data_IF_788071367708
#
_entry.id   IF_788071367708
#
_cell.length_a   1.000
_cell.length_b   1.000
_cell.length_c   1.000
_cell.angle_alpha   90.00
_cell.angle_beta   90.00
_cell.angle_gamma   90.00
#
_symmetry.space_group_name_H-M   'P 1'
#
loop_
_entity.id
_entity.type
_entity.pdbx_description
1 polymer ?
#
# COMPACT_ATOMS: atom_id res chain seq x y z
N UNK A 1 -2.14 -9.80 6.98
CA UNK A 1 -1.19 -10.32 6.97
C UNK A 1 -1.18 -11.65 7.66
N UNK A 2 -1.14 -12.12 9.11
CA UNK A 2 -1.30 -12.92 9.52
C UNK A 2 -2.38 -14.00 9.08
N UNK A 3 -3.83 -13.95 9.10
CA UNK A 3 -4.71 -14.38 8.90
C UNK A 3 -4.33 -14.98 7.26
N UNK A 4 -4.14 -14.39 6.41
CA UNK A 4 -4.01 -14.80 4.98
C UNK A 4 -2.99 -15.70 4.71
N UNK A 5 -1.68 -15.41 5.56
CA UNK A 5 -0.43 -15.95 5.51
C UNK A 5 -0.46 -17.56 6.16
N UNK A 6 -1.23 -17.60 6.78
CA UNK A 6 -1.47 -18.64 7.96
C UNK A 6 -2.89 -19.64 8.06
N UNK A 7 -4.32 -18.99 7.58
CA UNK A 7 -5.22 -19.89 7.61
C UNK A 7 -6.15 -19.26 6.35
N UNK A 8 -5.93 -18.18 5.44
CA UNK A 8 -6.73 -18.43 4.25
C UNK A 8 -6.40 -19.58 3.43
N UNK A 9 -5.60 -20.33 3.41
CA UNK A 9 -5.25 -21.80 2.88
C UNK A 9 -6.48 -22.86 3.00
N UNK A 10 -6.60 -22.63 4.08
CA UNK A 10 -8.32 -23.65 4.65
C UNK A 10 -8.95 -22.91 4.42
N UNK A 11 -9.31 -21.78 5.49
CA UNK A 11 -10.43 -20.93 5.92
C UNK A 11 -10.56 -19.74 5.29
N UNK A 12 -10.32 -19.73 3.53
CA UNK A 12 -10.38 -18.51 2.50
C UNK A 12 -11.47 -18.24 1.74
N UNK A 13 -10.64 -17.48 0.59
CA UNK A 13 -12.45 -17.52 -0.76
C UNK A 13 -12.20 -19.11 -1.47
N UNK A 14 -10.93 -19.62 -1.16
CA UNK A 14 -11.30 -21.03 -2.60
C UNK A 14 -11.90 -22.11 -1.52
N UNK A 15 -13.17 -22.18 -2.67
CA UNK A 15 -14.41 -23.15 -1.81
C UNK A 15 -13.67 -24.86 -1.88
N UNK A 16 -12.45 -25.15 -3.19
CA UNK A 16 -12.37 -26.58 -2.93
C UNK A 16 -11.25 -26.76 -2.07
N UNK A 17 -10.76 -25.89 -1.09
CA UNK A 17 -10.03 -25.92 -0.29
C UNK A 17 -10.33 -25.78 0.99
N UNK A 18 -11.75 -25.49 1.43
CA UNK A 18 -12.00 -24.85 2.39
C UNK A 18 -12.36 -25.98 3.59
N UNK A 19 -11.88 -25.64 4.51
CA UNK A 19 -12.31 -27.02 6.00
C UNK A 19 -13.54 -25.84 6.67
N UNK A 20 -14.12 -27.23 7.46
CA UNK A 20 -15.18 -26.87 8.23
C UNK A 20 -16.00 -25.83 7.68
N UNK A 21 -16.21 -25.58 6.10
CA UNK A 21 -17.33 -25.09 5.73
C UNK A 21 -16.78 -23.03 6.07
N UNK A 22 -15.67 -22.96 7.38
CA UNK A 22 -15.66 -21.59 7.86
C UNK A 22 -14.86 -20.90 6.87
N UNK A 23 -14.96 -19.07 6.95
CA UNK A 23 -14.46 -18.55 6.07
C UNK A 23 -13.90 -16.97 6.98
N UNK A 24 -12.72 -16.90 7.46
CA UNK A 24 -12.66 -16.09 8.24
C UNK A 24 -11.56 -15.15 7.40
N UNK A 25 -11.80 -14.84 5.66
CA UNK A 25 -11.41 -13.55 5.33
C UNK A 25 -12.59 -12.63 5.16
N UNK A 26 -14.34 -13.34 5.51
CA UNK A 26 -15.33 -12.78 5.87
C UNK A 26 -15.52 -12.24 7.12
N UNK A 27 -15.99 -11.03 7.96
CA UNK A 27 -16.20 -10.48 9.07
C UNK A 27 -17.68 -11.36 9.35
N UNK A 28 -18.52 -11.51 8.91
CA UNK A 28 -19.53 -12.20 8.89
C UNK A 28 -19.57 -13.59 9.48
N UNK A 29 -18.71 -14.12 8.12
CA UNK A 29 -18.90 -15.38 8.20
C UNK A 29 -17.58 -15.86 9.61
N UNK A 30 -16.72 -15.03 10.21
CA UNK A 30 -16.08 -15.44 11.49
C UNK A 30 -16.61 -14.87 13.02
N UNK A 31 -17.87 -14.37 12.88
CA UNK A 31 -18.58 -14.03 14.24
C UNK A 31 -19.71 -14.32 14.04
N UNK A 32 -20.10 -15.74 12.86
CA UNK A 32 -20.96 -16.57 12.98
C UNK A 32 -20.73 -17.65 13.67
N UNK A 33 -22.11 -18.52 13.97
CA UNK A 33 -21.99 -19.83 14.73
C UNK A 33 -21.28 -20.92 13.85
N UNK A 34 -20.53 -21.61 14.05
CA UNK A 34 -19.40 -22.48 13.20
C UNK A 34 -20.43 -23.70 12.57
N UNK A 35 -19.99 -23.86 11.22
CA UNK A 35 -21.65 -24.84 10.89
C UNK A 35 -21.61 -25.87 11.45
N UNK A 36 -20.39 -26.81 11.86
CA UNK A 36 -19.71 -28.12 12.26
C UNK A 36 -19.89 -28.44 13.96
N UNK A 37 -20.16 -26.99 14.33
CA UNK A 37 -19.86 -26.76 15.71
C UNK A 37 -21.25 -25.95 16.74
N UNK A 38 -21.95 -26.55 16.73
CA UNK A 38 -23.24 -25.69 17.24
C UNK A 38 -22.58 -24.94 18.50
N UNK A 39 -23.28 -23.95 18.87
CA UNK A 39 -23.03 -22.91 19.74
C UNK A 39 -21.37 -22.67 20.21
N UNK A 40 -20.40 -22.92 18.99
CA UNK A 40 -18.81 -21.87 18.98
C UNK A 40 -19.18 -21.11 17.81
N UNK A 41 -18.24 -20.21 18.32
CA UNK A 41 -18.60 -19.00 17.01
C UNK A 41 -16.35 -19.40 16.65
N UNK A 42 -16.20 -18.68 15.31
CA UNK A 42 -14.48 -19.11 15.39
C UNK A 42 -13.55 -17.12 16.25
N UNK A 43 -14.44 -16.29 16.17
CA UNK A 43 -14.50 -14.93 17.40
C UNK A 43 -15.29 -14.84 17.70
N UNK A 44 -15.39 -14.09 19.37
CA UNK A 44 -16.24 -13.42 19.50
C UNK A 44 -15.83 -12.40 20.35
N UNK A 45 -15.92 -11.51 20.03
CA UNK A 45 -15.80 -10.48 19.94
C UNK A 45 -15.32 -9.63 21.56
N UNK A 46 -14.44 -9.40 21.70
CA UNK A 46 -14.23 -9.04 23.13
C UNK A 46 -13.64 -10.17 24.15
N UNK A 47 -13.58 -11.48 23.56
CA UNK A 47 -13.77 -12.67 24.26
C UNK A 47 -12.41 -14.08 23.96
N UNK A 48 -11.24 -13.75 23.64
CA UNK A 48 -10.78 -14.67 23.56
C UNK A 48 -10.81 -15.58 23.68
N UNK A 49 -10.85 -15.91 25.04
CA UNK A 49 -11.15 -17.51 25.93
C UNK A 49 -12.28 -18.54 25.29
N UNK A 50 -13.33 -17.54 24.38
CA UNK A 50 -14.62 -18.00 23.79
C UNK A 50 -14.39 -18.29 22.69
N UNK A 51 -13.30 -18.04 21.81
CA UNK A 51 -12.95 -18.11 20.22
C UNK A 51 -12.59 -18.87 19.99
N UNK A 52 -13.23 -19.98 19.20
CA UNK A 52 -12.53 -21.27 18.97
C UNK A 52 -11.43 -20.71 18.09
N UNK A 53 -11.37 -19.73 17.26
CA UNK A 53 -9.50 -19.07 16.41
C UNK A 53 -8.36 -19.53 17.80
N UNK A 54 -8.68 -18.63 18.71
CA UNK A 54 -7.88 -18.46 19.94
C UNK A 54 -7.43 -20.09 20.68
N UNK A 55 -8.29 -20.60 20.70
CA UNK A 55 -8.37 -21.65 21.48
C UNK A 55 -7.41 -22.89 21.17
N UNK A 56 -7.34 -22.93 19.70
CA UNK A 56 -7.39 -23.91 19.01
C UNK A 56 -5.65 -23.15 18.16
N UNK A 57 -5.41 -21.99 18.10
CA UNK A 57 -3.94 -21.28 17.82
C UNK A 57 -3.34 -21.78 19.06
N UNK A 58 -3.67 -21.96 20.45
CA UNK A 58 -2.96 -22.49 21.60
C UNK A 58 -3.09 -23.85 22.30
N UNK A 59 -4.10 -24.33 21.27
CA UNK A 59 -3.72 -26.05 21.77
C UNK A 59 -2.16 -26.44 21.12
N UNK A 60 -2.42 -27.53 21.95
CA UNK A 60 -0.99 -28.35 21.77
C UNK A 60 -1.39 -29.86 21.33
N UNK A 61 -2.58 -30.18 21.64
CA UNK A 61 -3.29 -31.60 20.94
C UNK A 61 -2.92 -31.77 19.64
N UNK A 62 -2.61 -32.23 18.55
CA UNK A 62 -2.61 -32.62 17.04
C UNK A 62 -3.84 -32.61 16.17
N UNK A 63 -4.91 -32.91 17.31
CA UNK A 63 -6.27 -33.11 16.43
C UNK A 63 -6.69 -31.49 16.71
N UNK A 64 -6.36 -30.55 17.33
CA UNK A 64 -6.93 -29.72 17.66
C UNK A 64 -6.40 -28.32 17.57
N UNK A 65 -5.37 -28.32 17.12
CA UNK A 65 -4.50 -27.14 17.14
C UNK A 65 -4.72 -26.73 15.51
N UNK A 66 -3.93 -25.33 15.43
CA UNK A 66 -4.51 -23.99 13.84
C UNK A 66 -3.19 -24.03 14.27
N UNK A 67 -2.27 -23.68 12.88
CA UNK A 67 -2.50 -24.72 11.52
C UNK A 67 -2.11 -25.74 12.45
N UNK A 68 -3.07 -27.38 11.46
CA UNK A 68 -2.56 -28.08 11.54
C UNK A 68 -1.29 -28.58 11.19
N UNK A 69 -0.57 -30.08 12.17
CA UNK A 69 0.85 -30.14 11.78
C UNK A 69 1.21 -30.40 9.97
N UNK A 70 0.14 -31.18 9.52
CA UNK A 70 0.55 -31.85 8.07
C UNK A 70 0.53 -29.86 7.39
N UNK A 71 0.04 -28.81 7.82
CA UNK A 71 -0.41 -27.98 6.62
C UNK A 71 1.07 -27.22 6.28
N UNK A 72 2.40 -27.69 7.14
CA UNK A 72 3.50 -26.83 7.29
C UNK A 72 3.51 -25.64 7.48
N UNK A 73 2.40 -24.96 8.18
CA UNK A 73 2.31 -23.81 8.75
C UNK A 73 2.22 -23.60 10.33
N UNK A 74 2.84 -22.33 10.36
CA UNK A 74 3.16 -22.22 12.21
C UNK A 74 2.58 -20.96 12.61
N UNK A 75 2.15 -20.64 13.90
CA UNK A 75 2.43 -19.46 14.37
C UNK A 75 3.45 -18.94 15.36
N UNK A 76 4.12 -18.22 15.32
CA UNK A 76 5.29 -17.57 16.43
C UNK A 76 4.72 -17.18 17.22
N UNK A 77 5.34 -16.93 18.71
CA UNK A 77 4.31 -16.56 20.03
C UNK A 77 4.23 -14.92 19.74
N UNK A 78 4.43 -14.09 19.09
CA UNK A 78 4.00 -13.06 18.79
C UNK A 78 2.93 -12.97 18.12
N UNK A 79 2.70 -13.57 17.16
CA UNK A 79 1.72 -13.52 16.10
C UNK A 79 0.31 -14.26 16.77
N UNK A 80 0.78 -15.22 18.09
CA UNK A 80 -0.63 -15.49 18.81
C UNK A 80 -0.68 -14.12 20.16
N UNK A 81 -0.11 -13.51 20.10
CA UNK A 81 -0.32 -12.30 20.60
C UNK A 81 -1.07 -11.20 20.28
N UNK A 82 -0.52 -11.26 19.03
CA UNK A 82 -1.28 -9.96 18.15
C UNK A 82 -2.97 -10.59 17.66
N UNK A 83 -2.90 -11.75 17.33
CA UNK A 83 -4.58 -12.49 16.89
C UNK A 83 -5.16 -12.35 18.83
N UNK A 84 -4.78 -12.37 20.02
CA UNK A 84 -5.34 -12.48 21.11
C UNK A 84 -5.87 -10.88 21.40
N UNK A 85 -4.50 -10.14 21.39
CA UNK A 85 -4.70 -8.57 21.12
C UNK A 85 -5.87 -8.36 20.23
N UNK A 86 -6.09 -8.25 18.96
CA UNK A 86 -6.76 -8.29 17.67
C UNK A 86 -8.46 -8.28 18.34
N UNK A 87 -8.38 -9.70 18.82
CA UNK A 87 -10.05 -10.68 19.42
C UNK A 87 -10.21 -9.50 21.02
N UNK A 88 -9.48 -9.20 21.70
CA UNK A 88 -10.03 -8.33 22.87
C UNK A 88 -10.22 -6.90 22.59
N UNK A 89 -9.50 -6.38 21.73
CA UNK A 89 -9.85 -5.19 20.76
C UNK A 89 -11.28 -5.33 19.93
N UNK A 90 -11.77 -6.21 20.26
CA UNK A 90 -13.84 -6.49 19.48
C UNK A 90 -13.31 -7.49 18.01
N UNK A 91 -12.03 -7.82 17.21
CA UNK A 91 -11.72 -8.57 15.97
C UNK A 91 -12.41 -7.71 15.14
N UNK A 92 -11.74 -6.76 14.71
CA UNK A 92 -12.81 -6.06 13.94
C UNK A 92 -12.22 -5.96 12.51
N UNK A 93 -12.91 -6.06 11.28
CA UNK A 93 -12.36 -6.62 10.12
C UNK A 93 -12.04 -5.10 9.49
N UNK A 94 -10.93 -4.88 8.34
CA UNK A 94 -11.08 -3.61 8.00
C UNK A 94 -10.85 -4.00 6.30
N UNK A 95 -11.57 -3.19 5.47
CA UNK A 95 -11.89 -3.54 4.20
C UNK A 95 -10.21 -2.80 3.65
N UNK A 96 -9.75 -3.33 2.41
CA UNK A 96 -8.58 -3.29 1.89
C UNK A 96 -8.51 -1.52 1.50
N UNK A 97 -7.53 -1.26 2.19
CA UNK A 97 -7.69 0.57 1.67
C UNK A 97 -7.20 0.81 0.08
N UNK A 98 -7.34 0.02 -0.85
CA UNK A 98 -7.81 0.20 -2.01
C UNK A 98 -8.90 0.15 -2.71
N UNK A 99 -9.99 -0.51 -1.67
CA UNK A 99 -11.38 -0.65 -2.07
C UNK A 99 -12.29 0.21 -1.18
N UNK A 100 -11.35 1.18 0.27
CA UNK A 100 -11.89 2.19 0.70
C UNK A 100 -12.11 3.64 -0.26
N UNK A 101 -13.16 4.51 -0.45
CA UNK A 101 -12.73 5.57 -0.60
C UNK A 101 -11.87 6.35 -0.54
N UNK A 102 -11.65 7.29 -0.64
CA UNK A 102 -10.40 8.19 -0.51
C UNK A 102 -11.03 9.42 0.12
N UNK A 103 -11.29 9.75 1.42
CA UNK A 103 -11.61 10.89 2.22
C UNK A 103 -10.73 11.94 2.13
N UNK A 104 -11.43 13.20 2.09
CA UNK A 104 -10.79 14.58 2.13
C UNK A 104 -9.93 14.84 3.81
N UNK A 105 -9.06 14.91 3.73
CA UNK A 105 -8.09 15.22 5.02
C UNK A 105 -7.82 16.17 5.23
N UNK A 106 -8.19 16.52 6.58
CA UNK A 106 -7.91 18.91 6.79
C UNK A 106 -6.35 18.26 6.49
N UNK A 107 -6.20 19.97 6.04
CA UNK A 107 -4.59 20.47 5.72
C UNK A 107 -4.41 20.55 6.99
N UNK A 108 -2.96 20.32 7.27
CA UNK A 108 -1.71 20.55 8.41
C UNK A 108 -1.92 22.21 8.15
N UNK A 109 -2.12 22.36 9.46
CA UNK A 109 -1.97 24.28 9.74
C UNK A 109 -0.14 24.27 9.78
N UNK A 110 0.25 24.86 8.95
CA UNK A 110 1.29 25.48 9.31
C UNK A 110 1.60 26.69 8.76
N UNK A 111 2.73 27.78 9.31
CA UNK A 111 3.37 29.01 8.92
C UNK A 111 4.34 28.99 8.33
N UNK A 112 4.78 28.00 7.51
CA UNK A 112 5.39 28.41 6.70
C UNK A 112 5.51 28.84 5.36
N UNK A 113 6.16 29.74 4.84
CA UNK A 113 5.86 30.26 3.69
C UNK A 113 6.13 29.36 2.03
N UNK A 114 7.34 28.05 2.50
CA UNK A 114 8.12 27.50 2.01
C UNK A 114 6.71 26.64 0.63
N UNK A 115 5.79 26.13 1.68
CA UNK A 115 4.98 25.15 0.77
C UNK A 115 4.23 26.33 -0.24
N UNK A 116 3.88 25.67 -1.76
CA UNK A 116 3.26 26.33 -2.69
C UNK A 116 1.81 25.85 -2.90
N UNK A 117 1.66 24.37 -2.35
CA UNK A 117 0.06 23.82 -2.69
C UNK A 117 -0.48 22.84 -1.75
N UNK A 118 -1.32 22.48 -1.53
CA UNK A 118 -1.90 21.34 -0.32
C UNK A 118 -0.85 20.18 0.15
N UNK A 119 -0.23 19.79 -0.98
CA UNK A 119 0.60 18.84 -1.02
C UNK A 119 2.10 18.59 0.06
N UNK A 120 2.59 20.23 -0.44
CA UNK A 120 3.63 20.68 0.45
C UNK A 120 3.53 20.56 1.86
N UNK A 121 1.89 21.37 2.07
CA UNK A 121 1.32 21.57 3.89
C UNK A 121 1.56 19.92 4.03
N UNK A 122 1.19 19.18 3.36
CA UNK A 122 1.81 17.87 4.20
C UNK A 122 2.84 17.18 4.38
N UNK A 123 4.00 17.41 3.64
CA UNK A 123 5.26 17.40 3.10
C UNK A 123 5.94 17.84 4.55
N UNK A 124 5.68 19.40 4.32
CA UNK A 124 6.37 20.42 5.81
C UNK A 124 5.91 19.97 6.56
N UNK A 125 4.57 19.78 7.39
CA UNK A 125 4.20 18.73 8.53
C UNK A 125 5.33 17.50 8.66
N UNK A 126 5.22 16.78 7.75
CA UNK A 126 6.47 15.59 8.03
C UNK A 126 7.38 15.94 8.19
N UNK A 127 8.28 16.61 8.01
CA UNK A 127 9.83 17.61 7.63
C UNK A 127 9.63 17.83 9.82
N UNK A 128 8.64 18.50 9.73
CA UNK A 128 8.50 19.31 11.19
C UNK A 128 8.79 18.48 12.15
N UNK A 129 7.34 16.97 12.01
CA UNK A 129 7.64 16.15 12.56
C UNK A 129 9.00 15.38 13.20
N UNK A 130 9.60 15.17 12.16
CA UNK A 130 11.04 14.82 12.04
C UNK A 130 12.10 15.16 12.23
N UNK A 131 12.29 16.80 12.83
CA UNK A 131 12.53 18.12 13.26
C UNK A 131 13.83 17.82 12.00
N UNK A 132 13.31 18.00 10.79
CA UNK A 132 13.75 18.12 9.41
C UNK A 132 12.87 19.71 8.82
N UNK A 133 14.21 20.52 8.32
CA UNK A 133 13.92 21.62 7.06
C UNK A 133 14.07 21.37 5.79
N UNK A 134 13.19 22.19 4.78
CA UNK A 134 12.73 21.67 3.60
C UNK A 134 14.28 21.90 3.29
N UNK A 135 15.03 21.45 2.09
CA UNK A 135 16.21 21.79 1.63
C UNK A 135 16.21 23.13 0.42
N UNK A 136 17.17 23.52 0.08
CA UNK A 136 17.12 25.13 -0.85
C UNK A 136 16.55 24.48 -2.27
N UNK A 137 15.94 25.35 -2.92
CA UNK A 137 15.56 25.03 -4.48
C UNK A 137 16.48 24.55 -4.79
N UNK A 138 16.44 23.45 -6.15
CA UNK A 138 17.39 23.21 -6.85
C UNK A 138 18.35 24.49 -7.63
N UNK A 139 19.47 24.44 -8.32
CA UNK A 139 20.28 24.79 -9.13
C UNK A 139 19.57 25.06 -10.08
N UNK A 140 19.52 25.71 -11.83
CA UNK A 140 18.89 25.90 -12.91
C UNK A 140 19.42 24.79 -13.39
N UNK A 141 20.73 24.41 -13.50
CA UNK A 141 21.20 22.88 -14.27
C UNK A 141 20.32 21.36 -13.86
N UNK A 142 20.29 21.80 -12.81
CA UNK A 142 19.66 20.35 -11.94
C UNK A 142 18.29 20.69 -11.86
N UNK A 143 17.38 21.80 -11.63
CA UNK A 143 15.64 22.42 -11.83
C UNK A 143 15.60 21.68 -13.63
N UNK A 144 16.30 22.02 -14.74
CA UNK A 144 15.91 21.67 -16.32
C UNK A 144 16.68 20.35 -16.55
N UNK A 145 17.40 19.82 -16.04
CA UNK A 145 17.78 18.48 -15.97
C UNK A 145 16.66 17.60 -15.47
N UNK A 146 15.83 17.84 -14.06
CA UNK A 146 14.82 17.16 -13.70
C UNK A 146 13.41 17.18 -14.12
N UNK A 147 13.49 18.38 -14.87
CA UNK A 147 12.07 18.67 -15.54
C UNK A 147 11.58 17.85 -16.85
N UNK A 148 13.00 17.54 -17.71
CA UNK A 148 13.59 17.08 -19.28
C UNK A 148 13.58 16.09 -18.61
N UNK A 149 13.96 15.37 -17.57
CA UNK A 149 14.03 13.68 -17.66
C UNK A 149 12.72 13.03 -16.96
N UNK A 150 11.97 14.28 -16.14
CA UNK A 150 10.37 13.53 -15.69
C UNK A 150 9.67 13.45 -16.99
N UNK A 151 9.49 14.76 -17.96
CA UNK A 151 8.75 14.69 -18.84
C UNK A 151 8.93 13.78 -19.84
N UNK A 152 10.30 13.68 -20.23
CA UNK A 152 10.51 13.10 -21.96
C UNK A 152 11.29 12.04 -21.74
N UNK A 153 11.67 11.25 -20.24
CA UNK A 153 12.67 10.49 -20.17
C UNK A 153 14.78 10.64 -20.23
N UNK A 154 14.70 11.79 -20.89
CA UNK A 154 15.85 12.10 -21.52
C UNK A 154 16.07 13.59 -20.41
N UNK A 155 17.76 13.61 -21.00
CA UNK A 155 18.28 15.45 -20.82
C UNK A 155 18.24 16.12 -21.58
N UNK A 156 18.25 17.29 -20.63
CA UNK A 156 17.94 18.32 -21.69
C UNK A 156 19.38 18.58 -22.59
N UNK A 157 19.30 19.16 -24.22
CA UNK A 157 20.07 19.63 -24.51
C UNK A 157 20.81 21.03 -24.11
N UNK A 158 22.17 20.50 -24.25
CA UNK A 158 23.23 21.52 -24.38
C UNK A 158 22.94 22.85 -24.09
N UNK A 159 22.10 23.20 -25.18
CA UNK A 159 21.69 24.62 -25.92
C UNK A 159 20.38 25.30 -24.42
N UNK A 160 19.46 23.71 -24.34
CA UNK A 160 18.75 24.40 -23.47
C UNK A 160 19.04 24.76 -22.40
N UNK A 161 20.10 23.82 -21.78
CA UNK A 161 20.63 24.21 -20.25
C UNK A 161 21.27 25.32 -20.09
N UNK A 162 21.82 25.64 -21.41
CA UNK A 162 22.15 26.96 -21.36
C UNK A 162 21.54 28.70 -21.43
N UNK A 163 20.43 27.80 -22.07
CA UNK A 163 19.41 29.17 -22.45
C UNK A 163 18.63 29.10 -20.93
N UNK A 164 18.62 28.40 -20.51
CA UNK A 164 17.76 28.31 -18.84
C UNK A 164 18.78 29.01 -18.28
N UNK A 165 20.08 28.44 -17.91
CA UNK A 165 20.80 29.13 -17.14
C UNK A 165 20.91 30.40 -17.35
N UNK A 166 20.72 31.58 -18.14
CA UNK A 166 20.34 32.92 -18.15
C UNK A 166 18.79 33.00 -17.75
N UNK A 167 17.49 32.49 -17.97
CA UNK A 167 16.60 33.20 -17.34
C UNK A 167 15.86 31.70 -16.74
N UNK A 168 15.36 31.96 -15.60
CA UNK A 168 15.08 30.81 -14.51
C UNK A 168 13.64 31.39 -14.27
N UNK A 169 13.09 32.23 -14.76
CA UNK A 169 11.60 32.95 -14.16
C UNK A 169 10.60 32.01 -14.31
N UNK A 170 9.66 32.41 -13.52
CA UNK A 170 8.79 30.86 -13.73
C UNK A 170 7.69 31.17 -14.70
N UNK A 171 8.01 32.27 -15.84
CA UNK A 171 7.71 31.98 -17.24
C UNK A 171 8.37 31.47 -18.03
N UNK A 172 10.17 30.99 -17.61
CA UNK A 172 11.24 30.64 -18.43
C UNK A 172 10.75 29.09 -18.32
N UNK A 173 10.57 28.66 -17.07
CA UNK A 173 9.87 27.62 -16.66
C UNK A 173 8.83 26.61 -17.28
N UNK A 174 7.85 27.30 -17.13
CA UNK A 174 6.33 27.01 -17.90
C UNK A 174 6.82 26.90 -19.62
N UNK A 175 7.67 27.83 -20.30
CA UNK A 175 8.00 27.53 -21.36
C UNK A 175 8.96 26.39 -22.18
N UNK A 176 9.80 26.08 -21.09
CA UNK A 176 10.88 25.08 -20.76
C UNK A 176 9.91 23.65 -21.07
N UNK A 177 8.51 23.41 -19.87
CA UNK A 177 7.88 22.18 -19.74
C UNK A 177 6.96 22.30 -20.78
N UNK A 178 6.11 23.58 -21.35
CA UNK A 178 4.93 23.04 -22.56
C UNK A 178 6.39 23.06 -23.73
N UNK A 179 7.25 23.48 -23.88
CA UNK A 179 8.43 22.12 -25.02
C UNK A 179 8.50 21.19 -24.79
N UNK A 180 8.84 20.35 -23.62
CA UNK A 180 9.25 19.12 -23.94
C UNK A 180 7.39 18.47 -23.93
N UNK A 181 6.51 18.73 -23.15
CA UNK A 181 5.27 18.22 -23.66
C UNK A 181 4.91 18.18 -25.13
N UNK A 182 5.30 19.27 -25.89
CA UNK A 182 4.79 19.21 -27.43
C UNK A 182 5.90 17.98 -28.13
N UNK A 183 6.77 17.70 -27.29
CA UNK A 183 8.12 16.98 -27.88
C UNK A 183 7.29 15.76 -27.85
N UNK A 184 7.94 14.84 -29.79
CA UNK A 184 7.58 13.40 -29.55
C UNK A 184 8.21 12.41 -28.30
N UNK A 185 9.42 12.93 -27.52
CA UNK A 185 9.50 12.22 -26.41
C UNK A 185 8.99 12.13 -25.49
N UNK A 186 8.06 13.19 -25.27
CA UNK A 186 7.01 13.09 -24.02
C UNK A 186 6.11 11.45 -24.48
N UNK A 187 5.49 11.83 -25.77
CA UNK A 187 4.96 10.44 -26.49
C UNK A 187 5.19 9.10 -26.13
N UNK A 188 6.41 9.00 -26.07
CA UNK A 188 7.55 7.84 -26.43
C UNK A 188 7.33 7.23 -24.87
N UNK A 189 7.83 8.49 -23.88
CA UNK A 189 7.89 7.94 -22.41
C UNK A 189 6.00 7.89 -21.74
N UNK A 190 5.42 8.61 -22.37
CA UNK A 190 3.87 7.74 -21.98
C UNK A 190 3.54 6.76 -22.02
N UNK A 191 3.94 6.40 -23.85
CA UNK A 191 3.62 4.92 -23.65
C UNK A 191 3.98 3.92 -22.66
N UNK A 192 5.76 4.14 -22.87
CA UNK A 192 6.13 3.06 -21.94
C UNK A 192 4.44 2.69 -20.65
N UNK A 193 4.51 3.66 -19.52
CA UNK A 193 3.36 3.73 -18.54
C UNK A 193 2.30 2.83 -19.49
N UNK A 194 1.49 3.06 -19.99
CA UNK A 194 0.35 2.75 -21.13
C UNK A 194 1.15 1.26 -21.35
N UNK A 195 1.87 0.97 -21.99
CA UNK A 195 1.93 -0.63 -22.38
C UNK A 195 2.50 -1.09 -21.00
N UNK A 196 2.83 -1.00 -19.92
CA UNK A 196 2.85 -1.64 -18.53
C UNK A 196 1.12 -1.74 -17.88
N UNK A 197 0.16 -1.27 -17.82
CA UNK A 197 -1.02 -1.30 -17.78
C UNK A 197 -1.79 -1.99 -18.79
N UNK A 198 -1.38 -1.93 -19.85
CA UNK A 198 -2.10 -2.59 -21.21
C UNK A 198 -1.23 -4.44 -20.90
N UNK A 199 -0.60 -4.48 -20.35
CA UNK A 199 0.56 -6.04 -19.93
C UNK A 199 0.72 -6.15 -21.52
N UNK A 200 1.64 -5.42 -22.33
CA UNK A 200 2.19 -5.51 -23.40
C UNK A 200 3.91 -6.04 -23.28
N UNK A 201 3.93 -6.67 -24.21
CA UNK A 201 5.50 -7.30 -24.06
C UNK A 201 6.11 -7.95 -25.52
N UNK A 202 6.94 -7.60 -25.59
CA UNK A 202 7.25 -7.63 -27.30
C UNK A 202 8.32 -9.12 -27.49
N UNK A 203 8.40 -10.23 -26.01
CA UNK A 203 8.27 -11.41 -26.32
C UNK A 203 7.70 -11.99 -24.87
N UNK A 204 8.04 -13.26 -25.35
CA UNK A 204 7.47 -14.64 -23.82
C UNK A 204 8.24 -14.35 -22.73
N UNK A 205 9.51 -13.90 -22.99
CA UNK A 205 10.54 -14.01 -22.09
C UNK A 205 11.26 -15.41 -22.32
N UNK A 206 11.26 -16.11 -22.92
CA UNK A 206 11.91 -17.29 -22.96
C UNK A 206 12.64 -17.37 -24.38
N UNK A 207 12.51 -16.25 -25.73
CA UNK A 207 13.15 -15.93 -27.11
C UNK A 207 14.34 -15.06 -26.62
#
# INVERSE_FOLDING_TARGET
>A
PILSDRCYKCHGPDANKREAGLRIDIEESSFSELPENPGKFAIVAGKPNQSQLYQRIMSEDPEEMMPPPDSQLSLNPYEKKLLKKWIDQGGKFEKHWAFISPIKTDLPKNNNEWGQNEIDAFVLKKLEDNQLSPSPKADHATLIRRISLDITGLPPTLEMAKKFAKDSSEAAIGKVIDGFLASPAYGARMTQTWLDVARYADSHGYQ
#
